data_IF_274110752289
#
_entry.id   IF_274110752289
#
_cell.length_a   1.000
_cell.length_b   1.000
_cell.length_c   1.000
_cell.angle_alpha   90.00
_cell.angle_beta   90.00
_cell.angle_gamma   90.00
#
_symmetry.space_group_name_H-M   'P 1'
#
loop_
_entity.id
_entity.type
_entity.pdbx_description
1 polymer ?
#
# COMPACT_ATOMS: atom_id res chain seq x y z
N UNK A 1 3.52 20.74 -4.69
CA UNK A 1 3.94 19.69 -4.83
C UNK A 1 3.36 18.56 -5.40
N UNK A 2 4.12 17.82 -6.35
CA UNK A 2 3.58 16.74 -7.64
C UNK A 2 2.94 15.37 -6.26
N UNK A 3 2.07 14.74 -6.62
CA UNK A 3 1.53 13.52 -6.04
C UNK A 3 1.40 12.48 -7.11
N UNK A 4 2.03 11.50 -7.15
CA UNK A 4 2.37 10.68 -8.36
C UNK A 4 1.16 9.04 -7.81
N UNK A 5 0.47 8.36 -8.14
CA UNK A 5 -0.07 7.11 -8.03
C UNK A 5 0.87 6.42 -8.79
N UNK A 6 1.28 5.64 -7.95
CA UNK A 6 1.84 3.99 -8.84
C UNK A 6 1.29 2.43 -8.40
N UNK A 7 1.71 2.20 -9.72
CA UNK A 7 1.29 0.66 -9.03
C UNK A 7 2.89 -0.28 -8.82
N UNK A 8 2.51 -1.42 -7.94
CA UNK A 8 3.24 -2.31 -7.50
C UNK A 8 2.98 -3.74 -8.21
N UNK A 9 3.40 -4.39 -9.10
CA UNK A 9 2.94 -5.93 -9.31
C UNK A 9 3.26 -6.95 -9.72
N UNK A 10 3.01 -8.05 -9.80
CA UNK A 10 3.95 -9.12 -10.32
C UNK A 10 5.06 -8.99 -10.06
N UNK A 11 6.89 -9.27 -10.29
CA UNK A 11 7.41 -9.38 -9.86
C UNK A 11 8.29 -8.36 -9.19
N UNK A 12 7.99 -7.27 -9.12
CA UNK A 12 7.80 -5.78 -8.33
C UNK A 12 7.43 -5.97 -7.02
N UNK A 13 5.96 -6.82 -7.04
CA UNK A 13 5.57 -6.98 -5.26
C UNK A 13 6.94 -7.79 -4.87
N UNK A 14 7.23 -8.21 -5.19
CA UNK A 14 8.82 -9.42 -4.34
C UNK A 14 10.03 -8.49 -4.26
N UNK A 15 10.29 -6.99 -4.73
CA UNK A 15 10.70 -6.23 -4.18
C UNK A 15 10.66 -5.33 -2.42
N UNK A 16 12.14 -5.36 -2.01
CA UNK A 16 11.61 -4.43 -0.64
C UNK A 16 11.38 -3.19 -0.75
N UNK A 17 10.73 -2.59 0.10
CA UNK A 17 10.46 -1.36 0.25
C UNK A 17 11.82 -0.07 -0.20
N UNK A 18 13.00 -0.59 0.99
CA UNK A 18 14.00 -0.03 0.56
C UNK A 18 14.54 0.60 -0.78
N UNK A 19 14.11 -1.13 -1.42
CA UNK A 19 14.96 -1.03 -3.45
C UNK A 19 13.16 -0.70 -4.24
N UNK A 20 12.72 -0.64 -3.68
CA UNK A 20 11.36 0.41 -4.19
C UNK A 20 11.90 2.00 -3.82
N UNK A 21 11.87 2.55 -3.00
CA UNK A 21 12.37 3.83 -2.61
C UNK A 21 13.37 3.79 -3.45
N UNK A 22 14.93 3.31 -3.65
CA UNK A 22 15.62 3.66 -5.09
C UNK A 22 15.40 3.10 -6.41
N UNK A 23 14.31 2.30 -6.91
CA UNK A 23 13.81 2.35 -7.87
C UNK A 23 12.94 3.49 -8.64
N UNK A 24 12.31 3.97 -7.70
CA UNK A 24 11.57 5.37 -7.75
C UNK A 24 12.50 6.47 -8.40
N UNK A 25 13.73 6.62 -7.69
CA UNK A 25 14.54 7.47 -7.30
C UNK A 25 15.22 7.12 -8.45
N UNK A 26 15.71 6.42 -8.97
CA UNK A 26 15.94 6.17 -10.33
C UNK A 26 15.28 6.48 -11.61
N UNK A 27 14.00 5.67 -11.30
CA UNK A 27 12.98 6.33 -12.42
C UNK A 27 13.07 8.01 -12.89
N UNK A 28 12.56 8.76 -11.68
CA UNK A 28 13.33 9.87 -11.75
C UNK A 28 13.79 10.73 -11.88
N UNK A 29 15.39 10.11 -11.83
CA UNK A 29 16.50 10.41 -12.09
C UNK A 29 16.91 10.33 -14.13
N UNK A 30 16.31 8.87 -14.16
CA UNK A 30 16.48 8.71 -16.06
C UNK A 30 15.49 9.59 -17.06
N UNK A 31 14.17 9.68 -16.04
CA UNK A 31 13.18 10.74 -16.81
C UNK A 31 13.76 11.86 -16.53
N UNK A 32 14.52 12.62 -16.14
CA UNK A 32 15.01 13.75 -16.42
C UNK A 32 14.24 15.02 -15.61
N UNK A 33 13.18 14.39 -14.58
CA UNK A 33 12.99 15.45 -13.81
C UNK A 33 13.18 15.80 -12.56
N UNK A 34 13.20 17.12 -12.66
CA UNK A 34 13.75 18.37 -12.10
C UNK A 34 12.78 18.09 -10.45
N UNK A 35 13.49 17.68 -9.68
CA UNK A 35 13.06 17.57 -8.65
C UNK A 35 13.98 18.40 -7.21
N UNK A 36 13.53 18.81 -6.06
CA UNK A 36 14.52 19.69 -4.99
C UNK A 36 15.43 18.34 -4.84
N UNK A 37 16.32 19.11 -4.38
CA UNK A 37 17.25 17.97 -3.23
C UNK A 37 17.25 18.51 -1.62
N UNK A 38 17.67 17.39 -0.92
CA UNK A 38 18.21 18.17 0.13
C UNK A 38 19.34 18.79 0.43
N UNK A 39 19.13 19.50 1.18
CA UNK A 39 20.21 21.04 1.80
C UNK A 39 21.48 19.93 2.69
N UNK A 40 22.25 19.72 2.69
CA UNK A 40 23.27 19.00 3.29
C UNK A 40 24.62 18.26 2.51
N UNK A 41 25.86 17.41 3.07
CA UNK A 41 26.51 17.38 2.59
C UNK A 41 26.94 15.70 1.60
N UNK A 42 25.25 14.82 1.62
CA UNK A 42 24.73 13.81 0.91
C UNK A 42 23.47 14.26 0.49
N UNK A 43 23.36 15.17 -0.34
CA UNK A 43 21.81 15.40 -1.17
C UNK A 43 21.19 14.01 -1.48
N UNK A 44 19.90 14.40 -1.37
CA UNK A 44 19.28 13.30 -2.13
C UNK A 44 17.72 14.02 -2.39
N UNK A 45 17.08 13.22 -3.34
CA UNK A 45 15.73 13.96 -3.97
C UNK A 45 14.78 13.80 -2.84
N UNK A 46 14.25 14.89 -2.34
CA UNK A 46 12.93 15.05 -1.58
C UNK A 46 12.03 14.39 -2.01
N UNK A 47 11.55 13.04 -1.80
CA UNK A 47 10.45 12.15 -2.36
C UNK A 47 10.14 11.69 -0.96
N UNK A 48 8.96 11.64 -0.51
CA UNK A 48 7.85 11.40 0.09
C UNK A 48 6.86 9.95 0.06
N UNK A 49 7.01 9.30 0.46
CA UNK A 49 6.32 8.08 0.75
C UNK A 49 4.86 8.02 1.10
N UNK A 50 3.86 7.30 0.64
CA UNK A 50 2.84 6.63 1.27
C UNK A 50 3.19 5.27 2.74
N UNK A 51 2.47 4.85 3.23
CA UNK A 51 2.86 3.94 4.16
C UNK A 51 3.59 2.68 3.14
N UNK A 52 4.12 1.92 3.51
CA UNK A 52 5.38 0.65 3.20
C UNK A 52 4.11 -0.73 2.69
N UNK A 53 4.11 -1.34 1.73
CA UNK A 53 3.26 -2.44 1.84
C UNK A 53 4.22 -3.63 1.95
N UNK A 54 4.03 -4.83 2.45
CA UNK A 54 4.85 -6.11 3.11
C UNK A 54 5.02 -6.35 1.75
N UNK A 55 6.55 -7.22 1.83
CA UNK A 55 7.02 -8.33 0.37
C UNK A 55 5.69 -8.86 0.22
N UNK A 56 5.69 -9.51 -1.44
CA UNK A 56 4.69 -10.13 -1.95
C UNK A 56 3.69 -10.00 -2.21
N UNK A 57 3.25 -8.39 -1.40
CA UNK A 57 1.87 -8.21 -2.04
C UNK A 57 1.60 -6.83 -2.87
N UNK A 58 0.93 -7.30 -4.01
CA UNK A 58 0.59 -6.51 -5.34
C UNK A 58 -0.30 -5.26 -4.50
N UNK A 59 0.04 -4.20 -5.14
CA UNK A 59 -0.45 -2.78 -5.10
C UNK A 59 -0.58 -1.88 -6.17
N UNK A 60 -1.91 -1.70 -6.43
CA UNK A 60 -2.74 -0.66 -7.39
C UNK A 60 -2.49 1.00 -6.88
N UNK A 61 -2.31 1.08 -5.48
CA UNK A 61 -2.05 2.34 -4.61
C UNK A 61 -1.05 2.47 -4.15
N UNK A 62 -0.02 2.58 -4.82
CA UNK A 62 1.31 3.41 -3.92
C UNK A 62 0.93 4.80 -4.14
N UNK A 63 2.04 5.67 -3.81
CA UNK A 63 1.93 7.46 -3.69
C UNK A 63 3.20 7.92 -3.40
N UNK A 64 3.65 8.08 -3.69
CA UNK A 64 4.76 9.19 -3.33
C UNK A 64 5.09 10.73 -4.04
N UNK A 65 5.41 11.42 -2.96
CA UNK A 65 4.85 13.55 -3.19
C UNK A 65 6.37 13.26 -3.80
N UNK A 66 6.79 14.71 -4.55
CA UNK A 66 7.66 14.91 -4.94
C UNK A 66 7.99 16.45 -4.99
N UNK A 67 8.71 17.36 -4.49
CA UNK A 67 8.86 18.83 -4.96
C UNK A 67 9.52 18.94 -6.41
N UNK A 68 8.09 18.94 -7.12
CA UNK A 68 9.03 19.20 -8.47
C UNK A 68 7.80 20.18 -9.44
N UNK A 69 7.91 20.33 -10.30
CA UNK A 69 7.22 21.85 -11.11
C UNK A 69 6.12 20.52 -12.24
N UNK A 70 5.13 21.16 -12.15
CA UNK A 70 3.88 20.53 -13.06
C UNK A 70 4.82 20.55 -14.46
N UNK A 71 4.66 19.04 -15.60
CA UNK A 71 4.98 19.07 -16.57
C UNK A 71 4.25 18.53 -17.45
N UNK A 72 3.85 18.68 -18.07
CA UNK A 72 2.38 18.10 -19.12
C UNK A 72 2.38 16.32 -19.65
N UNK A 73 4.02 16.05 -20.09
CA UNK A 73 4.50 14.85 -20.26
C UNK A 73 5.06 13.84 -19.17
N UNK A 74 5.21 14.45 -17.68
CA UNK A 74 5.79 13.84 -17.20
C UNK A 74 5.38 12.08 -16.76
N UNK A 75 4.26 11.40 -16.58
CA UNK A 75 3.75 10.13 -16.50
C UNK A 75 4.36 9.41 -17.76
N UNK A 76 4.38 9.85 -18.63
CA UNK A 76 4.78 9.40 -19.90
C UNK A 76 6.39 9.38 -19.74
N UNK A 77 7.09 10.04 -19.51
CA UNK A 77 8.91 10.25 -19.20
C UNK A 77 9.02 9.49 -17.86
N UNK A 78 7.84 9.30 -16.84
CA UNK A 78 8.27 8.15 -15.95
C UNK A 78 8.00 6.79 -16.23
N UNK A 79 6.99 6.27 -17.04
CA UNK A 79 6.53 5.21 -17.49
C UNK A 79 8.21 4.50 -18.20
N UNK A 80 8.13 5.33 -19.27
CA UNK A 80 9.02 5.22 -20.45
C UNK A 80 10.66 4.81 -19.89
N UNK A 81 10.69 4.93 -18.28
CA UNK A 81 12.02 4.05 -17.26
C UNK A 81 11.56 3.13 -16.02
N UNK A 82 9.90 2.79 -16.21
CA UNK A 82 9.75 1.69 -15.12
C UNK A 82 10.06 0.43 -15.58
N UNK A 83 10.73 -0.28 -14.67
CA UNK A 83 10.59 -1.71 -14.73
C UNK A 83 9.46 -2.56 -14.87
N UNK A 84 9.24 -3.78 -15.14
CA UNK A 84 8.23 -4.33 -15.40
C UNK A 84 7.01 -4.31 -13.79
N UNK A 85 6.26 -4.37 -13.94
CA UNK A 85 5.46 -4.82 -12.71
C UNK A 85 5.42 -3.31 -12.00
N UNK A 86 5.50 -2.48 -12.66
CA UNK A 86 5.45 -0.73 -11.84
C UNK A 86 5.14 0.14 -12.46
N UNK A 87 4.01 1.04 -12.79
CA UNK A 87 3.63 2.26 -13.76
C UNK A 87 2.90 3.45 -12.84
N UNK A 88 3.36 4.87 -13.29
CA UNK A 88 2.61 5.89 -12.59
C UNK A 88 1.19 6.03 -13.64
N UNK A 89 0.28 5.80 -12.60
CA UNK A 89 -1.53 5.81 -13.21
C UNK A 89 -2.01 7.14 -13.24
N UNK A 90 -1.54 8.07 -12.08
CA UNK A 90 -2.12 9.23 -11.83
C UNK A 90 -1.35 10.31 -11.04
N UNK A 91 -1.84 11.46 -11.41
CA UNK A 91 -0.40 12.77 -10.83
C UNK A 91 -1.64 13.60 -9.94
N UNK A 92 -1.33 14.10 -9.20
CA UNK A 92 -2.33 15.30 -8.24
C UNK A 92 -1.31 16.44 -7.85
N UNK A 93 -1.67 17.39 -7.50
CA UNK A 93 -1.16 18.66 -7.27
C UNK A 93 -1.40 19.11 -5.45
N UNK A 94 -0.86 18.33 -4.39
CA UNK A 94 -1.24 18.86 -3.19
C UNK A 94 -0.41 19.02 -2.26
N UNK A 95 -0.06 19.84 -1.56
CA UNK A 95 1.02 20.20 0.05
C UNK A 95 0.58 19.08 0.97
N UNK A 96 1.11 17.71 1.29
CA UNK A 96 0.37 16.63 2.22
C UNK A 96 1.90 15.91 2.70
N UNK A 97 1.61 15.45 3.46
CA UNK A 97 2.40 14.65 4.34
C UNK A 97 2.10 13.40 4.16
N UNK A 98 2.25 12.66 2.91
CA UNK A 98 1.38 11.11 2.47
C UNK A 98 1.46 10.15 3.68
N UNK A 99 2.31 10.06 4.47
CA UNK A 99 2.64 8.75 5.42
C UNK A 99 1.79 9.42 6.64
N UNK A 100 1.49 10.39 6.67
CA UNK A 100 0.60 10.67 7.70
C UNK A 100 -0.79 10.83 7.26
N UNK A 101 -1.34 10.86 6.68
CA UNK A 101 -2.53 11.20 5.98
C UNK A 101 -2.98 10.39 5.56
N UNK A 102 -2.32 9.07 4.60
CA UNK A 102 -3.04 8.39 4.16
C UNK A 102 -3.11 7.10 5.45
N UNK A 103 -4.06 6.55 5.84
CA UNK A 103 -3.59 5.69 7.70
C UNK A 103 -4.99 4.75 7.15
N UNK A 104 -5.41 4.83 5.83
CA UNK A 104 -6.14 3.42 5.87
C UNK A 104 -5.70 2.70 4.50
N UNK A 105 -5.90 1.30 4.07
CA UNK A 105 -5.92 0.62 2.98
C UNK A 105 -6.80 -0.20 2.66
N UNK A 106 -7.44 -0.27 1.66
CA UNK A 106 -8.37 -1.38 1.35
C UNK A 106 -7.89 -2.36 0.00
N UNK A 107 -7.99 -3.56 0.64
CA UNK A 107 -7.08 -4.97 0.19
C UNK A 107 -8.22 -6.12 -0.68
N UNK A 108 -7.83 -6.54 -1.35
CA UNK A 108 -8.55 -8.15 -1.65
C UNK A 108 -7.84 -9.06 -1.23
N UNK A 109 -8.53 -10.08 -0.64
CA UNK A 109 -8.00 -11.48 -0.15
C UNK A 109 -8.31 -12.26 -0.89
N UNK A 110 -7.75 -13.15 -1.64
CA UNK A 110 -7.88 -14.06 -1.99
C UNK A 110 -7.02 -15.81 -1.38
N UNK A 111 -7.76 -16.35 -1.14
CA UNK A 111 -7.25 -17.77 -0.80
C UNK A 111 -8.94 -18.62 -0.65
N UNK A 112 -8.59 -19.99 -0.53
CA UNK A 112 -9.68 -20.71 -1.00
C UNK A 112 -10.61 -20.29 0.76
N UNK A 113 -12.24 -20.33 0.23
CA UNK A 113 -13.04 -20.30 1.31
C UNK A 113 -13.06 -19.39 1.81
N UNK A 114 -11.79 -18.13 1.54
CA UNK A 114 -11.70 -17.01 2.61
C UNK A 114 -13.26 -16.09 2.56
N UNK A 115 -13.75 -15.85 1.63
CA UNK A 115 -14.92 -14.84 1.70
C UNK A 115 -16.09 -15.83 2.22
N UNK A 116 -15.92 -17.14 2.99
CA UNK A 116 -16.80 -17.48 3.55
C UNK A 116 -16.71 -17.05 5.69
N UNK A 117 -15.79 -16.78 5.49
CA UNK A 117 -14.95 -16.42 7.23
C UNK A 117 -14.64 -15.44 7.52
N UNK A 118 -14.38 -13.89 6.63
CA UNK A 118 -14.02 -13.05 6.56
C UNK A 118 -14.65 -11.90 7.42
N UNK A 119 -16.22 -12.53 7.88
CA UNK A 119 -16.75 -12.21 8.76
C UNK A 119 -16.55 -11.90 10.02
N UNK A 120 -15.54 -13.35 10.42
CA UNK A 120 -15.47 -13.25 11.43
C UNK A 120 -14.11 -12.35 12.21
N UNK A 121 -13.28 -11.61 11.17
CA UNK A 121 -12.89 -9.96 11.62
C UNK A 121 -13.23 -9.01 12.06
N UNK A 122 -14.61 -8.73 12.06
CA UNK A 122 -15.61 -8.16 12.78
C UNK A 122 -16.17 -8.19 14.14
N UNK A 123 -15.92 -9.58 14.63
CA UNK A 123 -16.25 -9.58 16.09
C UNK A 123 -15.39 -8.95 17.16
N UNK A 124 -16.31 -8.30 18.18
CA UNK A 124 -15.71 -7.30 19.14
C UNK A 124 -14.57 -8.47 20.28
N UNK A 125 -13.71 -7.47 19.86
CA UNK A 125 -12.22 -7.86 19.92
C UNK A 125 -11.69 -9.13 19.67
N UNK A 126 -11.44 -9.11 18.48
CA UNK A 126 -10.99 -9.86 17.58
C UNK A 126 -9.28 -9.40 17.80
N UNK A 127 -8.78 -10.48 17.98
CA UNK A 127 -7.26 -11.32 18.39
C UNK A 127 -6.85 -12.17 17.11
N UNK A 128 -5.85 -11.76 16.89
CA UNK A 128 -5.07 -12.47 16.15
C UNK A 128 -3.87 -12.62 16.99
N UNK A 129 -3.32 -13.88 16.38
CA UNK A 129 -1.96 -14.69 16.90
C UNK A 129 -0.70 -15.29 15.74
N UNK A 130 0.09 -14.58 15.83
CA UNK A 130 1.36 -14.65 14.83
C UNK A 130 2.16 -14.97 15.82
N UNK A 131 3.92 -15.15 15.02
CA UNK A 131 4.80 -15.20 15.59
C UNK A 131 5.82 -14.07 15.08
N UNK A 132 6.38 -13.32 16.33
CA UNK A 132 7.02 -12.16 15.85
C UNK A 132 7.85 -12.57 17.05
N UNK A 133 9.61 -12.70 16.27
CA UNK A 133 10.57 -12.71 17.11
C UNK A 133 10.77 -13.58 17.61
N UNK A 134 10.76 -15.01 16.93
CA UNK A 134 10.36 -16.57 17.80
C UNK A 134 9.56 -16.36 18.81
N UNK A 135 8.74 -15.00 19.79
CA UNK A 135 7.52 -15.43 20.10
C UNK A 135 6.25 -15.62 19.47
N UNK A 136 5.55 -15.96 20.20
CA UNK A 136 4.34 -16.18 19.84
C UNK A 136 3.14 -14.82 20.53
N UNK A 137 2.89 -13.94 20.05
CA UNK A 137 2.21 -12.86 20.65
C UNK A 137 0.90 -13.15 19.83
N UNK A 138 -0.27 -12.69 21.06
CA UNK A 138 -1.38 -12.50 20.69
C UNK A 138 -1.97 -10.75 20.87
N UNK A 139 -2.83 -10.26 20.19
CA UNK A 139 -2.97 -9.03 19.92
C UNK A 139 -4.57 -9.09 19.34
N UNK A 140 -5.16 -8.09 20.20
CA UNK A 140 -6.31 -7.19 19.57
C UNK A 140 -6.43 -6.30 18.68
N UNK A 141 -6.98 -6.52 17.68
CA UNK A 141 -7.04 -5.77 16.13
C UNK A 141 -8.05 -5.54 16.13
N UNK A 142 -8.98 -5.16 16.46
CA UNK A 142 -10.44 -4.68 16.07
C UNK A 142 -10.30 -3.16 15.68
N UNK A 143 -9.67 -2.34 16.50
CA UNK A 143 -10.39 -1.20 16.35
C UNK A 143 -9.14 -0.96 14.98
N UNK A 144 -8.34 -1.54 13.88
CA UNK A 144 -7.58 -1.59 13.12
C UNK A 144 -8.39 -1.99 11.79
N UNK A 145 -9.30 -2.44 12.33
CA UNK A 145 -10.29 -3.14 10.69
C UNK A 145 -11.57 -2.72 10.78
N UNK A 146 -11.40 -1.82 9.76
CA UNK A 146 -12.49 -0.64 9.46
C UNK A 146 -13.76 -1.12 8.55
N UNK A 147 -13.54 -2.10 8.14
CA UNK A 147 -15.11 -2.98 6.89
C UNK A 147 -14.20 -4.21 6.38
N UNK A 148 -14.74 -5.34 6.44
CA UNK A 148 -14.90 -6.90 5.84
C UNK A 148 -16.13 -6.96 5.03
N UNK A 149 -16.15 -7.39 3.64
CA UNK A 149 -17.08 -7.79 3.16
C UNK A 149 -16.73 -8.79 2.35
N UNK A 150 -17.48 -9.88 2.08
CA UNK A 150 -17.49 -11.20 0.73
C UNK A 150 -17.79 -10.64 -0.27
N UNK A 151 -16.58 -11.17 -1.47
CA UNK A 151 -17.08 -10.75 -2.61
C UNK A 151 -17.42 -12.00 -2.76
N UNK A 152 -17.27 -12.81 -3.55
CA UNK A 152 -17.51 -14.26 -3.36
C UNK A 152 -16.81 -15.97 -2.15
N UNK A 153 -16.97 -17.01 -3.00
CA UNK A 153 -16.76 -18.04 -1.87
C UNK A 153 -14.87 -17.91 -1.24
N UNK A 154 -14.03 -17.57 -2.62
CA UNK A 154 -12.68 -17.57 -2.66
C UNK A 154 -12.05 -16.06 -2.07
N UNK A 155 -12.77 -14.98 -2.56
CA UNK A 155 -11.96 -13.23 -2.29
C UNK A 155 -13.04 -12.69 -0.95
N UNK A 156 -12.67 -11.90 -1.23
CA UNK A 156 -13.08 -11.24 0.42
C UNK A 156 -12.60 -9.24 0.04
N UNK A 157 -12.96 -8.55 0.68
CA UNK A 157 -12.47 -7.13 0.82
C UNK A 157 -12.32 -7.06 2.21
N UNK A 158 -11.15 -5.58 2.45
CA UNK A 158 -11.45 -5.55 3.73
C UNK A 158 -10.41 -3.81 3.81
N UNK A 159 -11.00 -3.39 4.89
CA UNK A 159 -10.32 -1.89 5.13
C UNK A 159 -9.21 -1.82 6.11
N UNK A 160 -8.38 -1.68 6.28
CA UNK A 160 -7.12 -2.14 7.42
C UNK A 160 -6.39 -0.56 7.49
N UNK A 161 -5.99 -0.35 8.77
CA UNK A 161 -5.31 0.71 9.29
C UNK A 161 -3.90 0.53 8.61
N UNK A 162 -3.12 1.37 8.59
CA UNK A 162 -1.68 1.29 7.81
C UNK A 162 -1.02 2.71 8.39
N UNK A 163 0.17 2.99 8.14
CA UNK A 163 0.89 3.77 8.67
C UNK A 163 1.57 3.40 10.16
N UNK A 164 1.26 4.56 11.19
CA UNK A 164 1.40 4.73 12.80
C UNK A 164 0.92 3.14 13.35
N UNK A 165 -0.84 2.72 12.72
CA UNK A 165 -1.36 2.03 13.42
C UNK A 165 -1.58 0.45 12.40
N UNK A 166 -0.72 0.16 11.55
CA UNK A 166 -0.42 -0.72 10.62
C UNK A 166 -0.70 -1.97 10.96
N UNK A 167 -1.91 -2.20 10.21
CA UNK A 167 -2.31 -4.05 10.39
C UNK A 167 -1.96 -4.59 9.32
N UNK A 168 -1.05 -5.23 9.20
CA UNK A 168 -0.70 -6.63 7.93
C UNK A 168 -1.96 -7.06 7.29
N UNK A 169 -2.36 -7.29 6.32
CA UNK A 169 -2.87 -8.07 5.91
C UNK A 169 -2.81 -9.52 5.60
N UNK A 170 -1.93 -9.34 5.39
CA UNK A 170 -1.36 -11.25 5.02
C UNK A 170 -1.23 -12.02 7.08
N UNK A 171 -1.03 -11.29 7.87
CA UNK A 171 -1.48 -11.77 9.32
C UNK A 171 -2.91 -11.98 9.49
N UNK A 172 -3.90 -11.05 8.61
CA UNK A 172 -5.14 -11.74 9.14
C UNK A 172 -5.88 -13.03 8.04
N UNK A 173 -5.38 -13.19 6.81
CA UNK A 173 -5.26 -14.09 5.73
C UNK A 173 -4.42 -15.24 6.49
N UNK A 174 -3.58 -15.12 7.15
CA UNK A 174 -2.85 -16.60 8.29
C UNK A 174 -3.52 -16.87 8.83
N UNK A 175 -4.30 -16.24 9.51
CA UNK A 175 -4.97 -16.13 11.06
C UNK A 175 -6.19 -16.93 10.84
N UNK A 176 -7.01 -16.22 9.80
CA UNK A 176 -8.49 -16.76 9.03
C UNK A 176 -7.88 -18.09 8.48
N UNK A 177 -7.19 -18.73 8.21
CA UNK A 177 -6.65 -19.47 7.27
C UNK A 177 -6.56 -20.73 8.66
N UNK A 178 -5.45 -20.54 9.26
CA UNK A 178 -5.19 -21.37 10.18
C UNK A 178 -6.33 -21.45 11.55
N UNK A 179 -6.77 -20.61 11.57
CA UNK A 179 -8.70 -21.09 12.74
C UNK A 179 -9.80 -21.63 11.85
N UNK A 180 -9.52 -21.93 10.65
CA UNK A 180 -10.94 -22.47 9.44
C UNK A 180 -10.27 -23.56 9.20
N UNK A 181 -9.06 -24.41 9.04
CA UNK A 181 -8.64 -25.24 8.52
C UNK A 181 -8.70 -24.80 6.83
N UNK A 182 -8.19 -23.64 6.29
CA UNK A 182 -8.04 -23.24 5.17
C UNK A 182 -6.75 -23.72 4.48
N UNK A 183 -6.83 -24.07 3.30
CA UNK A 183 -5.27 -25.38 2.70
C UNK A 183 -5.06 -24.43 1.49
N UNK A 184 -4.45 -23.95 0.82
CA UNK A 184 -3.61 -23.72 -0.67
C UNK A 184 -3.02 -22.57 -0.09
N UNK A 185 -2.57 -21.55 -1.06
CA UNK A 185 -2.00 -20.41 -1.71
C UNK A 185 -2.92 -18.93 -1.31
N UNK A 186 -2.24 -18.15 -1.29
CA UNK A 186 -2.99 -17.18 -0.74
C UNK A 186 -2.64 -15.64 -1.62
N UNK A 187 -3.39 -14.78 -2.27
CA UNK A 187 -2.98 -13.80 -3.06
C UNK A 187 -3.48 -12.53 -2.02
N UNK A 188 -2.64 -10.94 -1.92
CA UNK A 188 -3.08 -10.03 -1.57
C UNK A 188 -3.08 -8.83 -3.24
N UNK A 189 -4.29 -8.07 -2.80
CA UNK A 189 -3.72 -6.91 -3.58
C UNK A 189 -4.39 -5.56 -2.96
N UNK A 190 -3.58 -4.65 -2.58
CA UNK A 190 -3.90 -3.38 -2.40
C UNK A 190 -4.35 -2.51 -3.14
N UNK A 191 -6.00 -1.96 -3.40
CA UNK A 191 -6.69 -1.53 -4.37
C UNK A 191 -6.70 -0.01 -4.24
N UNK A 192 -6.89 0.48 -2.95
CA UNK A 192 -6.97 1.77 -2.56
C UNK A 192 -6.68 2.45 -1.09
N UNK A 193 -6.37 3.14 -0.98
CA UNK A 193 -5.52 4.00 0.32
C UNK A 193 -6.43 4.68 1.00
N UNK A 194 -7.01 5.74 2.11
CA UNK A 194 -7.60 6.95 2.32
C UNK A 194 -7.28 7.49 3.28
N UNK A 195 -7.83 8.67 2.86
CA UNK A 195 -7.19 9.91 4.23
C UNK A 195 -8.81 9.32 4.90
N UNK A 196 -8.19 9.22 6.09
CA UNK A 196 -9.64 8.62 7.08
C UNK A 196 -10.94 7.58 6.41
N UNK A 197 -11.79 8.57 6.09
CA UNK A 197 -12.36 7.80 5.18
C UNK A 197 -12.97 7.90 3.81
N UNK A 198 -12.42 9.07 3.68
CA UNK A 198 -12.22 9.44 2.00
C UNK A 198 -11.34 8.77 1.29
N UNK A 199 -11.84 7.99 -0.25
CA UNK A 199 -10.61 7.90 -0.91
C UNK A 199 -9.38 8.48 -1.38
N UNK A 200 -8.24 8.18 -1.05
CA UNK A 200 -6.92 8.78 -1.37
C UNK A 200 -6.93 9.83 -2.67
N UNK A 201 -7.55 9.44 -3.91
CA UNK A 201 -7.51 9.98 -5.37
C UNK A 201 -8.64 11.07 -5.62
N UNK A 202 -9.73 10.95 -4.71
CA UNK A 202 -10.73 12.26 -4.12
C UNK A 202 -9.89 12.76 -3.26
N UNK A 203 -9.59 12.54 -2.29
CA UNK A 203 -8.84 13.53 -1.30
C UNK A 203 -7.44 14.43 -2.18
N UNK A 204 -6.79 13.71 -2.64
CA UNK A 204 -6.06 14.70 -3.17
C UNK A 204 -6.50 15.71 -4.82
N UNK A 205 -7.58 15.37 -4.85
CA UNK A 205 -8.11 16.18 -6.18
C UNK A 205 -8.67 17.15 -5.69
N UNK A 206 -9.14 17.07 -4.52
CA UNK A 206 -10.23 18.48 -3.76
C UNK A 206 -8.64 19.37 -3.69
N UNK A 207 -9.16 20.45 -3.91
CA UNK A 207 -8.05 22.16 -4.26
C UNK A 207 -7.99 22.39 -2.06
#
# INVERSE_FOLDING_TARGET
>A
MLILKFTKTENSSLVAHVDTLRAVTYIFRRAKVDVEYSKGFNPHMELGFSAPISLGIESVAEYVSAKAEMQDDILAKLNANCPKGMSFVALFEKKVNLAATLNRAEYILTANGIGNVIHQVLAPNYTITYTEKRVEVSKDVSSRIFSAEKIDENSAKVVLACGNSNLRPDRIVLHLMTQNNLVGDYKILKTQMFADDIPADEFLSQE
#
